data_IF_389871430511
#
_entry.id   IF_389871430511
#
_cell.length_a   1.000
_cell.length_b   1.000
_cell.length_c   1.000
_cell.angle_alpha   90.00
_cell.angle_beta   90.00
_cell.angle_gamma   90.00
#
_symmetry.space_group_name_H-M   'P 1'
#
loop_
_entity.id
_entity.type
_entity.pdbx_description
1 polymer ?
#
# COMPACT_ATOMS: atom_id res chain seq x y z
N UNK A 1 -2.97 6.42 26.39
CA UNK A 1 -4.40 6.30 27.03
C UNK A 1 -5.17 7.63 25.62
N UNK A 2 -4.58 8.26 25.45
CA UNK A 2 -5.29 9.61 25.09
C UNK A 2 -4.90 8.64 23.26
N UNK A 3 -4.33 8.50 22.91
CA UNK A 3 -4.48 7.16 21.18
C UNK A 3 -5.69 6.14 21.40
N UNK A 4 -5.53 5.02 23.14
CA UNK A 4 -6.93 4.59 23.00
C UNK A 4 -8.25 5.14 23.01
N UNK A 5 -8.11 6.31 23.68
CA UNK A 5 -9.52 7.03 22.79
C UNK A 5 -9.98 7.58 21.99
N UNK A 6 -8.70 8.38 20.88
CA UNK A 6 -8.88 8.40 19.49
C UNK A 6 -9.39 7.07 18.89
N UNK A 7 -9.05 5.99 18.74
CA UNK A 7 -9.18 4.86 18.54
C UNK A 7 -10.91 4.86 18.46
N UNK A 8 -11.51 4.21 19.67
CA UNK A 8 -12.63 4.16 20.19
C UNK A 8 -13.37 5.20 19.69
N UNK A 9 -13.16 6.02 19.59
CA UNK A 9 -14.17 7.60 19.15
C UNK A 9 -14.39 7.79 17.86
N UNK A 10 -12.82 7.12 17.00
CA UNK A 10 -13.07 7.13 15.32
C UNK A 10 -13.99 5.27 15.58
N UNK A 11 -13.52 4.65 16.07
CA UNK A 11 -14.82 3.40 15.93
C UNK A 11 -16.29 3.48 16.36
N UNK A 12 -16.86 4.82 17.18
CA UNK A 12 -18.05 4.95 17.33
C UNK A 12 -18.40 5.93 16.52
N UNK A 13 -18.03 7.01 15.78
CA UNK A 13 -17.99 7.31 14.36
C UNK A 13 -18.29 6.35 13.18
N UNK A 14 -17.80 5.56 13.13
CA UNK A 14 -17.31 4.60 12.13
C UNK A 14 -19.29 3.84 12.21
N UNK A 15 -19.30 3.37 13.64
CA UNK A 15 -20.71 2.73 13.37
C UNK A 15 -21.72 3.76 13.19
N UNK A 16 -21.37 4.98 14.04
CA UNK A 16 -22.92 5.92 13.89
C UNK A 16 -23.06 5.61 12.28
N UNK A 17 -21.78 6.52 11.87
CA UNK A 17 -22.31 6.59 10.30
C UNK A 17 -22.93 5.60 9.29
N UNK A 18 -22.38 4.28 10.01
CA UNK A 18 -22.90 2.99 8.84
C UNK A 18 -24.30 2.69 9.12
N UNK A 19 -25.25 3.47 10.23
CA UNK A 19 -26.46 2.96 10.29
C UNK A 19 -26.87 4.14 9.58
N UNK A 20 -26.61 5.70 8.66
CA UNK A 20 -27.05 6.36 7.75
C UNK A 20 -26.76 5.49 6.12
N UNK A 21 -26.48 4.45 6.26
CA UNK A 21 -26.34 3.46 4.99
C UNK A 21 -27.73 3.15 4.34
N UNK A 22 -28.44 3.45 3.30
CA UNK A 22 -29.46 3.34 3.01
C UNK A 22 -29.56 1.44 2.81
N UNK A 23 -30.68 0.58 3.49
CA UNK A 23 -30.49 -0.28 2.54
C UNK A 23 -30.64 -0.82 1.21
N UNK A 24 -30.02 -1.56 1.00
CA UNK A 24 -30.03 -1.94 -0.73
C UNK A 24 -30.89 -3.24 -0.48
N UNK A 25 -31.96 -3.08 -1.32
CA UNK A 25 -32.99 -4.40 -2.18
C UNK A 25 -31.99 -5.65 -2.69
N UNK A 26 -31.82 -6.76 -2.46
CA UNK A 26 -31.50 -7.82 -2.71
C UNK A 26 -31.96 -8.25 -4.11
N UNK A 27 -31.16 -7.98 -4.73
CA UNK A 27 -30.87 -8.66 -6.29
C UNK A 27 -31.19 -10.05 -6.66
N UNK A 28 -31.43 -10.80 -5.73
CA UNK A 28 -32.21 -11.76 -6.08
C UNK A 28 -32.41 -12.33 -4.07
N UNK A 29 -33.63 -12.06 -4.17
CA UNK A 29 -33.83 -12.94 -2.96
C UNK A 29 -33.73 -14.62 -2.55
N UNK A 30 -33.48 -15.32 -3.33
CA UNK A 30 -33.78 -16.68 -3.31
C UNK A 30 -32.15 -17.45 -3.08
N UNK A 31 -31.36 -16.22 -3.16
CA UNK A 31 -29.84 -16.37 -2.79
C UNK A 31 -29.47 -16.89 -1.40
N UNK A 32 -29.53 -18.02 -1.28
CA UNK A 32 -29.07 -18.83 0.14
C UNK A 32 -27.76 -19.02 1.01
N UNK A 33 -27.63 -18.32 1.44
CA UNK A 33 -25.84 -18.02 1.62
C UNK A 33 -25.82 -19.09 2.98
N UNK A 34 -24.60 -20.37 2.67
CA UNK A 34 -24.09 -20.45 3.52
C UNK A 34 -23.48 -20.41 4.66
N UNK A 35 -23.66 -21.01 5.90
CA UNK A 35 -22.99 -20.36 7.13
C UNK A 35 -21.18 -21.04 7.02
N UNK A 36 -21.02 -21.73 5.61
CA UNK A 36 -19.51 -22.39 5.76
C UNK A 36 -18.83 -21.27 5.13
N UNK A 37 -18.06 -20.83 5.45
CA UNK A 37 -17.36 -19.96 4.82
C UNK A 37 -16.08 -20.71 3.61
N UNK A 38 -15.80 -21.77 3.59
CA UNK A 38 -14.78 -22.51 2.83
C UNK A 38 -15.69 -22.88 1.73
N UNK A 39 -16.87 -22.91 2.06
CA UNK A 39 -18.03 -23.62 0.64
C UNK A 39 -18.04 -22.42 -0.07
N UNK A 40 -18.63 -21.31 1.05
CA UNK A 40 -19.12 -19.86 0.07
C UNK A 40 -17.88 -19.27 -0.87
N UNK A 41 -16.66 -19.19 -0.25
CA UNK A 41 -14.96 -18.78 -0.95
C UNK A 41 -14.92 -20.03 -1.86
N UNK A 42 -14.86 -21.07 -2.30
CA UNK A 42 -14.74 -22.45 -3.20
C UNK A 42 -15.91 -21.88 -4.04
N UNK A 43 -17.25 -21.95 -4.08
CA UNK A 43 -18.09 -20.74 -5.13
C UNK A 43 -17.71 -19.87 -5.58
N UNK A 44 -17.06 -18.84 -4.95
CA UNK A 44 -17.17 -18.04 -5.38
C UNK A 44 -15.48 -17.68 -6.53
N UNK A 45 -14.90 -18.38 -6.13
CA UNK A 45 -13.45 -18.91 -6.79
C UNK A 45 -13.67 -19.65 -7.98
N UNK A 46 -14.71 -20.62 -7.52
CA UNK A 46 -15.52 -21.35 -9.14
C UNK A 46 -16.10 -20.44 -10.34
N UNK A 47 -16.98 -19.38 -9.82
CA UNK A 47 -17.09 -18.55 -10.65
C UNK A 47 -16.48 -17.70 -11.35
N UNK A 48 -15.18 -17.07 -10.21
CA UNK A 48 -14.50 -15.98 -10.79
C UNK A 48 -13.68 -16.87 -11.91
N UNK A 49 -13.23 -18.27 -11.46
CA UNK A 49 -12.80 -18.68 -12.60
C UNK A 49 -13.53 -19.20 -13.86
N UNK A 50 -14.18 -19.24 -14.02
CA UNK A 50 -15.06 -18.95 -15.32
C UNK A 50 -15.35 -18.06 -16.55
N UNK A 51 -14.47 -16.67 -15.94
CA UNK A 51 -14.20 -15.63 -16.63
C UNK A 51 -12.84 -15.47 -16.70
N UNK A 52 -12.01 -15.48 -17.66
CA UNK A 52 -10.47 -15.10 -17.71
C UNK A 52 -9.99 -13.86 -17.35
N UNK A 53 -10.62 -12.60 -17.35
CA UNK A 53 -10.54 -11.49 -17.89
C UNK A 53 -10.52 -11.90 -16.02
N UNK A 54 -11.66 -11.46 -15.32
CA UNK A 54 -11.97 -11.71 -13.74
C UNK A 54 -10.88 -12.58 -13.31
N UNK A 55 -10.42 -13.21 -13.74
CA UNK A 55 -9.35 -14.35 -12.96
C UNK A 55 -8.02 -13.33 -13.14
N UNK A 56 -7.88 -13.25 -14.00
CA UNK A 56 -6.24 -12.33 -14.29
C UNK A 56 -6.60 -11.02 -13.28
N UNK A 57 -7.89 -10.26 -13.14
CA UNK A 57 -7.82 -9.35 -12.42
C UNK A 57 -7.23 -9.58 -11.06
N UNK A 58 -8.08 -10.40 -10.71
CA UNK A 58 -7.68 -10.99 -9.59
C UNK A 58 -6.18 -11.46 -8.71
N UNK A 59 -5.82 -12.01 -9.58
CA UNK A 59 -4.21 -12.42 -9.51
C UNK A 59 -3.29 -11.10 -9.53
N UNK A 60 -3.56 -10.67 -10.38
CA UNK A 60 -3.28 -8.93 -10.48
C UNK A 60 -3.26 -7.88 -9.04
N UNK A 61 -4.79 -7.67 -8.82
CA UNK A 61 -4.46 -7.68 -7.27
C UNK A 61 -3.82 -8.16 -6.29
N UNK A 62 -4.18 -9.45 -6.24
CA UNK A 62 -3.64 -10.32 -5.30
C UNK A 62 -1.90 -10.07 -5.39
N UNK A 63 -1.06 -9.91 -6.23
CA UNK A 63 -0.16 -10.05 -6.21
C UNK A 63 0.32 -8.45 -6.29
N UNK A 64 -0.53 -7.41 -6.68
CA UNK A 64 -0.30 -6.17 -5.74
C UNK A 64 -0.27 -6.08 -4.73
N UNK A 65 -1.15 -6.41 -3.69
CA UNK A 65 -1.07 -6.77 -2.27
C UNK A 65 -0.35 -7.38 -1.45
N UNK A 66 0.22 -8.27 -2.00
CA UNK A 66 1.35 -8.91 -1.57
C UNK A 66 2.77 -8.38 -1.92
N UNK A 67 2.63 -8.04 -2.69
CA UNK A 67 4.25 -6.94 -3.11
C UNK A 67 4.26 -5.60 -1.98
N UNK A 68 2.70 -4.87 -1.87
CA UNK A 68 2.75 -3.83 -0.99
C UNK A 68 3.00 -4.20 0.71
N UNK A 69 2.25 -5.13 1.10
CA UNK A 69 2.66 -5.97 2.25
C UNK A 69 3.64 -6.41 2.47
N UNK A 70 4.46 -6.99 1.89
CA UNK A 70 6.16 -7.59 1.83
C UNK A 70 6.81 -6.20 2.11
N UNK A 71 6.41 -5.00 1.19
CA UNK A 71 7.58 -3.74 1.43
C UNK A 71 7.28 -2.83 2.72
N UNK A 72 5.59 -3.13 3.33
CA UNK A 72 5.62 -2.32 4.43
C UNK A 72 5.99 -2.99 5.42
N UNK A 73 6.21 -4.43 5.30
CA UNK A 73 6.83 -5.08 6.54
C UNK A 73 8.53 -4.98 6.69
N UNK A 74 9.37 -4.70 5.29
CA UNK A 74 10.53 -4.39 5.57
C UNK A 74 11.17 -2.57 5.71
N UNK A 75 10.09 -2.31 5.61
CA UNK A 75 10.61 -0.76 5.57
C UNK A 75 11.07 -0.41 6.92
N UNK A 76 10.89 -1.14 8.19
CA UNK A 76 11.14 -0.94 9.18
C UNK A 76 12.61 -1.16 9.71
N UNK A 77 12.79 -2.93 8.71
CA UNK A 77 13.84 -3.27 9.04
C UNK A 77 15.27 -2.29 7.74
N UNK A 78 14.65 -1.90 7.01
CA UNK A 78 15.65 -1.32 6.01
C UNK A 78 16.12 0.12 6.51
N UNK A 79 15.33 0.75 7.29
CA UNK A 79 15.24 2.03 7.83
C UNK A 79 16.18 2.01 8.83
N UNK A 80 16.09 1.03 9.88
CA UNK A 80 17.03 0.68 10.75
C UNK A 80 18.44 -0.06 10.38
N UNK A 81 18.48 -0.98 9.23
CA UNK A 81 19.60 -1.75 9.22
C UNK A 81 20.26 -1.40 8.21
N UNK A 82 19.71 -0.77 6.78
CA UNK A 82 20.43 -0.36 6.19
C UNK A 82 21.03 1.35 6.57
N UNK A 83 19.68 1.32 6.76
CA UNK A 83 19.67 3.42 6.88
C UNK A 83 20.50 3.73 7.83
N UNK A 84 20.84 3.23 8.98
CA UNK A 84 21.69 3.11 10.45
C UNK A 84 20.86 4.68 10.88
N UNK A 85 18.99 4.63 10.82
CA UNK A 85 17.80 5.82 10.86
C UNK A 85 17.44 5.18 12.46
N UNK A 86 17.02 6.40 13.13
CA UNK A 86 16.31 6.27 14.29
C UNK A 86 15.30 5.70 14.02
N UNK A 87 14.43 5.16 15.00
CA UNK A 87 12.93 4.63 14.72
C UNK A 87 12.11 5.54 14.34
N UNK A 88 12.22 6.63 14.67
CA UNK A 88 11.47 7.40 14.18
C UNK A 88 11.31 8.07 12.69
N UNK A 89 12.26 7.21 11.95
CA UNK A 89 12.62 7.25 10.61
C UNK A 89 11.54 6.88 9.85
N UNK A 90 10.77 5.79 10.57
CA UNK A 90 9.95 4.13 9.95
C UNK A 90 8.43 5.18 9.75
N UNK A 91 8.41 5.94 10.61
CA UNK A 91 6.81 6.70 10.98
C UNK A 91 6.80 7.67 9.63
N UNK A 92 7.75 8.26 9.17
CA UNK A 92 8.25 9.33 7.99
C UNK A 92 8.30 8.42 6.83
N UNK A 93 9.00 7.47 6.84
CA UNK A 93 9.28 7.11 5.13
C UNK A 93 7.95 6.21 4.67
N UNK A 94 7.54 5.78 6.08
CA UNK A 94 5.62 5.21 5.77
C UNK A 94 4.90 6.05 5.44
N UNK A 95 5.32 7.57 6.48
CA UNK A 95 4.34 8.22 6.00
C UNK A 95 4.11 9.11 4.36
N UNK A 96 5.15 8.69 3.85
CA UNK A 96 5.97 9.47 2.42
C UNK A 96 4.99 8.62 1.81
N UNK A 97 5.68 6.75 1.63
CA UNK A 97 5.00 5.98 1.03
C UNK A 97 3.32 5.92 1.02
N UNK A 98 2.46 6.37 1.91
CA UNK A 98 0.89 6.80 2.38
C UNK A 98 0.68 8.20 1.18
N UNK A 99 1.88 9.32 1.61
CA UNK A 99 1.15 10.41 0.37
C UNK A 99 1.53 9.82 -1.28
N UNK A 100 2.59 8.82 -0.80
CA UNK A 100 2.64 8.63 -2.31
C UNK A 100 1.26 7.69 -3.14
N UNK A 101 1.20 6.63 -2.23
CA UNK A 101 0.07 6.15 -2.56
C UNK A 101 -1.07 7.01 -3.11
N UNK A 102 -1.30 7.78 -2.21
CA UNK A 102 -2.39 8.86 -2.52
C UNK A 102 -2.69 9.51 -3.57
N UNK A 103 -1.44 10.09 -3.67
CA UNK A 103 -1.10 11.04 -5.15
C UNK A 103 -1.36 10.05 -6.28
N UNK A 104 -0.56 9.34 -6.13
CA UNK A 104 -0.89 8.05 -7.30
C UNK A 104 -2.27 7.86 -7.79
N UNK A 105 -3.47 7.34 -6.91
CA UNK A 105 -4.17 6.99 -6.88
C UNK A 105 -5.36 8.12 -7.59
N UNK A 106 -5.25 9.08 -7.38
CA UNK A 106 -4.97 10.25 -7.61
C UNK A 106 -4.63 10.53 -9.70
N UNK A 107 -3.92 10.53 -9.30
CA UNK A 107 -3.42 10.25 -10.69
C UNK A 107 -3.80 9.49 -11.46
N UNK A 108 -4.43 8.12 -11.47
CA UNK A 108 -4.58 7.10 -11.71
C UNK A 108 -5.75 7.56 -12.55
N UNK A 109 -7.01 7.95 -11.51
CA UNK A 109 -8.12 8.77 -11.61
C UNK A 109 -8.42 9.61 -12.16
N UNK A 110 -7.49 10.68 -12.48
CA UNK A 110 -7.24 11.88 -13.49
C UNK A 110 -6.85 11.24 -14.55
N UNK A 111 -6.27 10.23 -15.19
CA UNK A 111 -5.61 10.02 -16.03
C UNK A 111 -6.44 8.88 -17.06
N UNK A 112 -7.18 8.25 -16.22
CA UNK A 112 -8.36 7.05 -16.09
C UNK A 112 -9.31 7.92 -17.14
N UNK A 113 -9.86 9.33 -16.69
CA UNK A 113 -11.31 9.92 -17.14
C UNK A 113 -12.48 9.09 -16.77
N UNK A 114 -12.37 8.16 -15.80
CA UNK A 114 -14.08 7.31 -15.72
C UNK A 114 -13.76 6.00 -16.25
N UNK A 115 -12.71 5.77 -17.08
CA UNK A 115 -12.34 4.40 -18.14
C UNK A 115 -11.22 3.29 -17.75
N UNK A 116 -11.73 2.18 -17.21
CA UNK A 116 -10.83 1.04 -16.97
C UNK A 116 -9.48 1.15 -18.04
N UNK A 117 -8.23 1.62 -17.83
CA UNK A 117 -7.42 1.21 -18.82
C UNK A 117 -6.22 0.77 -18.63
N UNK A 118 -6.24 -0.59 -19.20
CA UNK A 118 -4.99 -1.46 -18.82
C UNK A 118 -3.42 -0.89 -18.76
N UNK A 119 -3.37 -0.28 -19.89
CA UNK A 119 -2.16 0.40 -20.14
C UNK A 119 -1.67 1.13 -18.93
N UNK A 120 -2.75 2.12 -18.17
CA UNK A 120 -1.95 2.16 -16.68
C UNK A 120 -1.61 1.49 -15.91
N UNK A 121 -2.06 0.11 -16.04
CA UNK A 121 -1.08 -0.75 -14.58
C UNK A 121 0.17 -1.16 -15.81
N UNK A 122 0.27 -1.34 -16.46
CA UNK A 122 1.94 -1.61 -16.91
C UNK A 122 2.30 -0.74 -16.83
N UNK A 123 2.17 1.00 -17.38
CA UNK A 123 2.93 1.70 -16.79
C UNK A 123 3.33 1.63 -14.99
N UNK A 124 2.34 1.69 -14.45
CA UNK A 124 2.12 1.91 -12.95
C UNK A 124 3.77 0.59 -12.74
N UNK A 125 3.29 -0.63 -13.20
CA UNK A 125 4.27 -2.07 -12.53
C UNK A 125 5.68 -1.71 -13.48
N UNK A 126 5.99 -1.38 -14.76
CA UNK A 126 6.94 -0.65 -15.05
C UNK A 126 7.80 0.26 -14.17
N UNK A 127 7.05 1.34 -13.89
CA UNK A 127 7.43 2.65 -12.79
C UNK A 127 7.88 2.23 -11.33
N UNK A 128 6.84 0.66 -10.74
CA UNK A 128 7.58 0.77 -9.77
C UNK A 128 8.72 -0.46 -9.65
N UNK A 129 9.30 -0.94 -10.80
CA UNK A 129 9.80 -1.80 -11.06
C UNK A 129 11.42 -0.75 -11.31
N UNK A 130 11.06 0.32 -11.73
CA UNK A 130 12.49 1.01 -12.03
C UNK A 130 12.52 1.87 -10.47
N UNK A 131 11.51 2.43 -9.70
CA UNK A 131 12.02 2.78 -8.39
C UNK A 131 12.29 1.50 -7.76
N UNK A 132 12.06 0.77 -7.85
CA UNK A 132 12.63 -0.61 -6.47
C UNK A 132 14.09 -0.56 -7.03
N UNK A 133 14.20 -1.06 -8.35
CA UNK A 133 15.78 -0.72 -8.53
C UNK A 133 16.73 0.42 -8.35
N UNK A 134 16.28 1.54 -8.47
CA UNK A 134 16.60 2.93 -8.24
C UNK A 134 17.32 2.89 -6.72
N UNK A 135 15.80 2.40 -5.98
CA UNK A 135 15.64 2.39 -4.31
C UNK A 135 17.41 1.61 -3.88
N UNK A 136 17.17 0.24 -4.76
CA UNK A 136 18.15 -1.17 -4.45
C UNK A 136 19.44 0.14 -5.08
N UNK A 137 19.77 0.44 -5.55
CA UNK A 137 21.14 1.23 -6.08
C UNK A 137 21.46 2.08 -4.76
N UNK A 138 20.29 3.26 -4.72
CA UNK A 138 20.56 4.32 -4.04
C UNK A 138 20.54 4.60 -2.14
N UNK A 139 19.85 3.02 -2.09
CA UNK A 139 20.47 2.96 -1.13
C UNK A 139 21.97 2.19 -0.39
N UNK A 140 22.46 1.55 -1.41
CA UNK A 140 23.75 1.05 -1.43
C UNK A 140 24.87 2.07 -0.84
N UNK A 141 24.56 2.94 -2.30
CA UNK A 141 25.69 4.18 -2.12
C UNK A 141 25.21 4.72 -1.05
N UNK A 142 24.22 5.27 -0.65
CA UNK A 142 23.73 5.81 0.98
C UNK A 142 24.44 5.22 1.96
N UNK A 143 24.17 3.94 1.97
CA UNK A 143 25.30 3.21 3.11
C UNK A 143 26.43 3.13 3.42
N UNK A 144 27.34 2.84 2.01
CA UNK A 144 28.26 3.25 1.92
C UNK A 144 29.52 4.77 2.23
N UNK A 145 28.78 5.67 1.62
CA UNK A 145 28.76 6.76 2.09
C UNK A 145 28.66 7.16 3.57
N UNK A 146 27.53 7.42 4.13
CA UNK A 146 27.16 7.27 5.86
C UNK A 146 27.61 5.86 6.72
N UNK A 147 28.41 5.27 6.46
CA UNK A 147 29.10 3.86 7.02
C UNK A 147 29.39 4.56 8.86
N UNK A 148 29.72 5.56 8.78
CA UNK A 148 30.05 6.16 10.22
C UNK A 148 28.85 6.66 10.79
N UNK A 149 27.93 7.17 10.22
CA UNK A 149 26.50 7.40 11.26
C UNK A 149 25.84 6.45 11.62
N UNK A 150 25.31 7.00 12.93
CA UNK A 150 24.19 5.60 13.15
C UNK A 150 23.28 6.69 14.29
N UNK A 151 21.81 5.95 14.29
CA UNK A 151 21.01 6.45 14.67
C UNK A 151 20.55 8.02 14.02
N UNK A 152 21.16 8.06 12.77
CA UNK A 152 20.45 9.50 11.86
C UNK A 152 19.22 9.24 11.99
N UNK A 153 18.90 11.33 12.71
CA UNK A 153 17.84 11.37 12.69
C UNK A 153 17.07 12.10 11.51
N UNK A 154 15.86 12.10 11.85
CA UNK A 154 14.77 12.57 10.66
C UNK A 154 15.27 14.27 10.28
N UNK A 155 15.50 15.14 11.13
CA UNK A 155 16.05 16.31 10.27
C UNK A 155 17.72 16.15 9.54
N UNK A 156 18.37 15.11 10.34
CA UNK A 156 20.12 15.34 9.45
C UNK A 156 19.32 14.61 8.50
N UNK A 157 19.02 13.29 8.11
CA UNK A 157 18.90 12.24 6.83
C UNK A 157 18.23 13.36 5.85
N UNK A 158 17.18 14.37 6.21
CA UNK A 158 17.13 14.96 5.08
C UNK A 158 18.35 16.14 4.41
N UNK A 159 19.10 16.20 5.26
CA UNK A 159 20.45 17.02 5.10
C UNK A 159 21.31 15.89 4.54
N UNK A 160 21.51 14.91 4.12
CA UNK A 160 22.43 14.33 4.18
C UNK A 160 22.22 14.12 2.66
N UNK A 161 23.38 13.94 1.61
CA UNK A 161 23.73 13.64 0.53
C UNK A 161 22.40 12.22 0.11
N UNK A 162 21.99 11.92 -1.10
CA UNK A 162 21.55 11.16 -1.64
C UNK A 162 19.72 10.81 -0.78
N UNK A 163 19.55 11.29 0.36
CA UNK A 163 18.35 11.08 1.17
C UNK A 163 17.15 11.43 0.47
N UNK A 164 17.38 12.85 -0.21
CA UNK A 164 16.15 13.23 -1.36
C UNK A 164 15.78 12.51 -2.58
N UNK A 165 16.73 11.26 -3.24
CA UNK A 165 16.68 10.38 -4.05
C UNK A 165 15.62 9.47 -3.26
N UNK A 166 16.30 8.88 -2.15
CA UNK A 166 15.91 7.46 -1.47
C UNK A 166 13.70 7.90 -0.93
N UNK A 167 14.16 9.17 -0.66
CA UNK A 167 12.71 9.50 -0.18
C UNK A 167 11.59 9.47 -1.58
N UNK A 168 11.99 10.17 -2.77
CA UNK A 168 11.24 9.93 -3.91
C UNK A 168 11.27 8.19 -4.22
N UNK A 169 11.96 7.77 -4.21
CA UNK A 169 11.88 6.21 -4.59
C UNK A 169 11.01 5.67 -3.89
N UNK A 170 10.93 5.91 -2.60
CA UNK A 170 9.58 5.46 -1.67
C UNK A 170 8.57 6.11 -2.20
N UNK A 171 7.94 7.16 -2.87
CA UNK A 171 6.39 7.78 -2.95
C UNK A 171 6.15 7.33 -4.18
#
# INVERSE_FOLDING_TARGET
YILGFLMIAMALIGWISSHQIPTAPPVNKELTTSLNPFKEISKNFHLASQDKTVWYCILAISWFWLYGGCFLTQVPNFTVSVLNGHPRMVSILLGAFIVGVASGALLCNRLSKGIVNPALVTVGTLGLSLFAFDLSYASSIFATANVNLKNIMPGEFLALKGSMRLSLDLV
#
